data_IF_803147755000
#
_entry.id   IF_803147755000
#
_cell.length_a   1.000
_cell.length_b   1.000
_cell.length_c   1.000
_cell.angle_alpha   90.00
_cell.angle_beta   90.00
_cell.angle_gamma   90.00
#
_symmetry.space_group_name_H-M   'P 1'
#
loop_
_entity.id
_entity.type
_entity.pdbx_description
1 polymer ?
#
# COMPACT_ATOMS: atom_id res chain seq x y z
N UNK A 1 -8.60 -1.34 -1.52
CA UNK A 1 -9.66 -2.19 -2.06
C UNK A 1 -10.00 -3.32 -1.08
N UNK A 2 -10.90 -4.34 -0.56
CA UNK A 2 -11.26 -5.15 -0.03
C UNK A 2 -11.00 -6.80 -0.11
N UNK A 3 -9.95 -7.35 0.01
CA UNK A 3 -9.78 -8.86 -0.47
C UNK A 3 -10.66 -9.86 0.09
N UNK A 4 -10.57 -9.46 1.60
CA UNK A 4 -11.32 -10.32 1.85
C UNK A 4 -12.80 -10.43 1.48
N UNK A 5 -13.42 -9.77 0.51
CA UNK A 5 -14.79 -10.19 -0.18
C UNK A 5 -14.29 -11.37 -1.68
N UNK A 6 -13.13 -11.79 -1.61
CA UNK A 6 -12.76 -12.56 -2.70
C UNK A 6 -13.73 -13.78 -2.38
N UNK A 7 -14.33 -13.86 -3.73
CA UNK A 7 -14.79 -15.89 -3.53
C UNK A 7 -13.77 -16.44 -4.52
N UNK A 8 -12.97 -17.53 -4.14
CA UNK A 8 -12.21 -18.13 -4.45
C UNK A 8 -12.92 -19.35 -4.14
N UNK A 9 -12.92 -20.02 -5.87
CA UNK A 9 -13.47 -21.20 -6.43
C UNK A 9 -13.00 -22.45 -5.46
N UNK A 10 -13.69 -23.35 -5.05
CA UNK A 10 -13.26 -24.71 -3.83
C UNK A 10 -12.41 -25.49 -4.66
N UNK A 11 -12.63 -25.74 -6.10
CA UNK A 11 -11.61 -26.34 -7.27
C UNK A 11 -10.39 -25.44 -7.58
N UNK A 12 -10.27 -24.12 -7.67
CA UNK A 12 -9.10 -23.47 -7.77
C UNK A 12 -8.19 -23.44 -6.28
N UNK A 13 -8.56 -23.87 -5.43
CA UNK A 13 -7.83 -23.50 -4.48
C UNK A 13 -7.18 -25.22 -4.35
N UNK A 14 -8.46 -25.90 -4.06
CA UNK A 14 -7.74 -27.46 -4.50
C UNK A 14 -6.38 -27.83 -5.38
N UNK A 15 -6.73 -27.06 -6.86
CA UNK A 15 -5.50 -27.15 -7.84
C UNK A 15 -4.28 -26.49 -7.01
N UNK A 16 -4.51 -25.32 -6.33
CA UNK A 16 -3.48 -24.19 -6.08
C UNK A 16 -2.79 -25.02 -4.98
N UNK A 17 -3.23 -25.74 -3.95
CA UNK A 17 -3.04 -26.84 -2.95
C UNK A 17 -1.81 -27.75 -3.37
N UNK A 18 -2.48 -28.25 -4.37
CA UNK A 18 -1.38 -29.26 -5.39
C UNK A 18 -0.05 -28.99 -6.22
N UNK A 19 -0.33 -27.53 -6.84
CA UNK A 19 0.59 -27.38 -6.67
C UNK A 19 1.92 -26.36 -6.07
N UNK A 20 1.19 -25.82 -4.87
CA UNK A 20 2.12 -25.50 -3.63
C UNK A 20 3.19 -26.41 -3.49
N UNK A 21 2.44 -27.41 -3.17
CA UNK A 21 3.53 -28.37 -3.11
C UNK A 21 4.53 -29.20 -3.58
N UNK A 22 4.09 -29.04 -5.24
CA UNK A 22 5.24 -29.03 -6.32
C UNK A 22 6.02 -28.09 -6.36
N UNK A 23 6.04 -26.56 -5.73
CA UNK A 23 6.88 -25.39 -5.30
C UNK A 23 7.68 -25.91 -4.22
N UNK A 24 7.11 -26.31 -3.12
CA UNK A 24 8.11 -26.69 -2.33
C UNK A 24 9.33 -27.67 -2.58
N UNK A 25 8.37 -28.79 -3.67
CA UNK A 25 9.57 -30.01 -3.59
C UNK A 25 11.02 -29.26 -4.37
N UNK A 26 10.76 -28.16 -5.17
CA UNK A 26 11.63 -27.48 -5.72
C UNK A 26 12.73 -26.60 -4.98
N UNK A 27 12.16 -26.75 -3.29
CA UNK A 27 13.40 -26.82 -2.19
C UNK A 27 13.79 -25.36 -2.42
N UNK A 28 13.40 -24.24 -2.74
CA UNK A 28 13.87 -22.77 -3.36
C UNK A 28 15.21 -23.03 -4.39
N UNK A 29 15.59 -23.95 -4.81
CA UNK A 29 16.33 -24.13 -5.93
C UNK A 29 15.81 -23.34 -7.61
N UNK A 30 16.60 -22.24 -7.41
CA UNK A 30 16.28 -21.45 -8.43
C UNK A 30 15.79 -21.80 -10.01
N UNK A 31 16.78 -23.09 -10.56
CA UNK A 31 16.69 -23.74 -11.36
C UNK A 31 15.19 -24.62 -11.43
N UNK A 32 14.97 -25.19 -10.53
CA UNK A 32 13.69 -26.31 -10.12
C UNK A 32 12.39 -25.37 -10.38
N UNK A 33 12.67 -24.42 -9.68
CA UNK A 33 11.48 -22.76 -9.69
C UNK A 33 11.22 -22.11 -10.91
N UNK A 34 12.48 -22.15 -11.87
CA UNK A 34 12.43 -21.42 -13.11
C UNK A 34 11.33 -22.61 -13.91
N UNK A 35 12.20 -24.05 -13.94
CA UNK A 35 11.70 -24.69 -14.70
C UNK A 35 10.07 -25.14 -14.39
N UNK A 36 10.17 -24.74 -13.23
CA UNK A 36 8.55 -25.30 -12.60
C UNK A 36 7.60 -23.88 -13.20
N UNK A 37 7.75 -22.87 -13.31
CA UNK A 37 7.16 -21.97 -13.79
C UNK A 37 7.32 -21.36 -14.87
N UNK A 38 7.76 -22.06 -15.96
CA UNK A 38 7.70 -21.99 -17.79
C UNK A 38 6.63 -23.21 -18.34
N UNK A 39 6.25 -23.95 -16.90
CA UNK A 39 5.34 -25.23 -17.71
C UNK A 39 4.01 -24.54 -17.83
N UNK A 40 3.19 -24.48 -18.84
CA UNK A 40 1.96 -24.09 -19.54
C UNK A 40 0.82 -24.34 -18.51
N UNK A 41 1.24 -25.11 -17.47
CA UNK A 41 -0.29 -25.69 -16.59
C UNK A 41 0.07 -24.84 -14.94
N UNK A 42 1.10 -24.18 -14.84
CA UNK A 42 1.54 -23.27 -13.62
C UNK A 42 1.00 -22.02 -13.80
N UNK A 43 0.24 -21.85 -15.22
CA UNK A 43 -0.51 -20.02 -15.02
C UNK A 43 -1.90 -20.46 -14.28
N UNK A 44 -2.06 -21.33 -13.29
CA UNK A 44 -3.28 -21.83 -12.20
C UNK A 44 -3.60 -20.15 -11.58
N UNK A 45 -2.59 -18.99 -11.60
CA UNK A 45 -3.26 -18.19 -10.72
C UNK A 45 -4.45 -17.19 -11.97
N UNK A 46 -4.13 -17.53 -13.23
CA UNK A 46 -4.72 -16.74 -14.29
C UNK A 46 -6.42 -17.47 -14.22
N UNK A 47 -7.06 -18.69 -13.96
CA UNK A 47 -8.01 -18.63 -13.27
C UNK A 47 -8.69 -18.19 -12.97
N UNK A 48 -8.17 -17.03 -12.21
CA UNK A 48 -8.97 -15.94 -11.14
C UNK A 48 -9.53 -15.04 -11.16
N UNK A 49 -9.10 -14.53 -12.91
CA UNK A 49 -9.43 -13.57 -13.41
C UNK A 49 -10.67 -13.07 -13.37
N UNK A 50 -11.84 -14.15 -13.69
CA UNK A 50 -13.17 -13.64 -13.25
C UNK A 50 -13.70 -13.12 -12.16
N UNK A 51 -13.13 -13.71 -10.75
CA UNK A 51 -13.41 -13.39 -9.60
C UNK A 51 -12.79 -11.97 -9.16
N UNK A 52 -11.52 -11.44 -9.58
CA UNK A 52 -10.74 -10.96 -9.44
C UNK A 52 -11.34 -9.43 -10.27
N UNK A 53 -11.80 -9.89 -10.79
CA UNK A 53 -12.76 -8.59 -11.86
C UNK A 53 -13.65 -8.19 -10.71
N UNK A 54 -14.43 -9.31 -10.81
CA UNK A 54 -16.06 -9.20 -9.60
C UNK A 54 -15.89 -8.53 -8.72
N UNK A 55 -14.37 -8.62 -8.00
CA UNK A 55 -14.43 -7.82 -6.90
C UNK A 55 -14.09 -6.43 -6.70
N UNK A 56 -13.39 -6.10 -8.41
CA UNK A 56 -12.73 -4.54 -8.28
C UNK A 56 -13.19 -3.86 -9.92
N UNK A 57 -13.97 -4.47 -10.24
CA UNK A 57 -14.22 -3.96 -11.76
C UNK A 57 -12.96 -4.74 -12.98
N UNK A 58 -13.76 -4.33 -14.04
CA UNK A 58 -12.70 -4.07 -15.40
C UNK A 58 -11.92 -3.10 -15.41
N UNK A 59 -10.84 -3.40 -14.35
CA UNK A 59 -9.85 -1.64 -14.22
C UNK A 59 -7.95 -2.39 -13.50
N UNK A 60 -7.38 -1.34 -13.96
CA UNK A 60 -6.30 -1.79 -13.36
C UNK A 60 -6.22 -1.47 -11.93
N UNK A 61 -5.75 -2.31 -11.20
CA UNK A 61 -5.67 -1.77 -9.77
C UNK A 61 -4.22 -0.66 -9.36
N UNK A 62 -3.70 -0.64 -10.13
CA UNK A 62 -2.51 0.37 -9.84
C UNK A 62 -2.84 1.30 -10.41
N UNK A 63 -3.40 1.68 -11.85
CA UNK A 63 -4.00 2.94 -12.46
C UNK A 63 -4.94 3.60 -12.78
N UNK A 64 -6.05 2.53 -12.38
CA UNK A 64 -7.19 2.33 -12.64
C UNK A 64 -8.03 2.68 -14.01
N UNK A 65 -7.28 3.19 -14.49
CA UNK A 65 -7.85 2.85 -16.25
C UNK A 65 -8.48 1.32 -16.56
N UNK A 66 -9.50 1.52 -17.06
CA UNK A 66 -9.91 0.28 -17.87
C UNK A 66 -9.16 -0.08 -19.01
N UNK A 67 -9.19 -1.20 -19.04
CA UNK A 67 -8.18 -1.95 -20.43
C UNK A 67 -8.99 -3.09 -20.84
N UNK A 68 -8.74 -3.33 -22.26
CA UNK A 68 -9.55 -4.55 -22.61
C UNK A 68 -9.34 -5.88 -21.89
N UNK A 69 -10.09 -6.53 -21.60
CA UNK A 69 -10.25 -7.85 -21.00
C UNK A 69 -8.64 -9.00 -21.08
N UNK A 70 -8.44 -8.49 -22.26
CA UNK A 70 -7.03 -10.07 -23.06
C UNK A 70 -6.01 -8.72 -22.87
N UNK A 71 -5.50 -7.72 -21.99
CA UNK A 71 -4.75 -6.92 -21.45
C UNK A 71 -4.97 -6.51 -20.46
N UNK A 72 -5.67 -7.70 -19.12
CA UNK A 72 -5.41 -7.52 -18.01
C UNK A 72 -4.76 -9.15 -17.62
N UNK A 73 -3.78 -8.99 -16.83
CA UNK A 73 -2.71 -9.55 -16.37
C UNK A 73 -3.04 -9.36 -14.61
N UNK A 74 -3.14 -11.15 -14.07
CA UNK A 74 -2.78 -10.97 -12.56
C UNK A 74 -0.98 -11.20 -12.56
N UNK A 75 -1.26 -9.51 -11.71
CA UNK A 75 0.25 -9.61 -10.95
C UNK A 75 0.62 -10.19 -9.73
N UNK A 76 1.63 -10.21 -9.49
CA UNK A 76 2.19 -10.58 -8.07
C UNK A 76 3.21 -9.60 -7.61
N UNK A 77 2.48 -8.93 -6.43
CA UNK A 77 2.26 -8.11 -5.84
C UNK A 77 4.48 -7.75 -5.39
N UNK A 78 4.22 -9.02 -4.93
CA UNK A 78 5.21 -9.65 -4.27
C UNK A 78 6.11 -10.68 -5.42
N UNK A 79 7.06 -10.49 -6.12
CA UNK A 79 7.19 -11.29 -7.34
C UNK A 79 7.55 -12.63 -7.36
N UNK A 80 7.20 -13.43 -7.81
CA UNK A 80 7.30 -15.50 -7.55
C UNK A 80 8.83 -15.75 -7.45
N UNK A 81 9.40 -15.31 -8.91
CA UNK A 81 10.19 -15.37 -9.68
C UNK A 81 11.51 -14.84 -9.87
N UNK A 82 11.70 -13.89 -9.15
CA UNK A 82 12.84 -12.85 -9.01
C UNK A 82 12.52 -11.69 -8.46
N UNK A 83 13.39 -10.94 -7.91
CA UNK A 83 13.00 -9.71 -7.61
C UNK A 83 14.68 -8.51 -8.25
N UNK A 84 14.18 -7.54 -8.67
CA UNK A 84 15.03 -6.78 -9.34
C UNK A 84 16.32 -6.13 -8.49
N UNK A 85 15.85 -5.76 -7.08
CA UNK A 85 16.77 -5.01 -5.97
C UNK A 85 17.95 -6.05 -5.95
N UNK A 86 16.92 -7.57 -5.73
CA UNK A 86 17.89 -8.51 -5.39
C UNK A 86 18.39 -9.63 -6.31
N UNK A 87 19.16 -9.53 -6.78
CA UNK A 87 19.67 -10.69 -7.71
C UNK A 87 19.75 -11.97 -7.16
N UNK A 88 20.45 -12.09 -6.21
CA UNK A 88 20.18 -13.68 -5.28
C UNK A 88 19.09 -14.08 -4.90
N UNK A 89 17.97 -13.08 -4.79
CA UNK A 89 17.22 -14.11 -4.53
C UNK A 89 16.30 -14.58 -5.11
N UNK A 90 15.38 -15.44 -4.99
CA UNK A 90 14.97 -16.84 -5.98
C UNK A 90 13.11 -15.99 -6.13
N UNK A 91 13.00 -15.05 -6.09
CA UNK A 91 11.57 -14.68 -5.98
C UNK A 91 10.64 -15.36 -4.35
N UNK A 92 9.48 -14.78 -4.36
CA UNK A 92 8.83 -15.09 -3.09
C UNK A 92 7.74 -16.17 -3.80
N UNK A 93 8.28 -17.06 -4.08
CA UNK A 93 8.09 -18.74 -5.04
C UNK A 93 6.86 -19.20 -3.51
N UNK A 94 6.92 -18.92 -3.19
CA UNK A 94 5.95 -19.63 -1.80
C UNK A 94 4.38 -18.71 -1.88
N UNK A 95 4.65 -17.80 -2.22
CA UNK A 95 3.25 -16.59 -2.77
C UNK A 95 2.76 -16.79 -4.12
N UNK A 96 3.26 -17.85 -4.83
CA UNK A 96 3.01 -17.92 -5.93
C UNK A 96 1.54 -18.10 -6.53
N UNK A 97 0.75 -18.71 -5.69
CA UNK A 97 -0.55 -19.26 -5.64
C UNK A 97 -1.43 -18.60 -4.58
N UNK A 98 -1.20 -17.79 -3.75
CA UNK A 98 -1.56 -16.92 -2.36
C UNK A 98 -2.50 -15.77 -3.27
N UNK A 99 -3.93 -15.09 -2.86
CA UNK A 99 -4.57 -14.48 -3.78
C UNK A 99 -4.45 -13.28 -3.28
N UNK A 100 -4.30 -13.49 -1.85
CA UNK A 100 -3.77 -11.99 -1.04
C UNK A 100 -2.14 -11.44 -1.69
N UNK A 101 -1.23 -12.11 -2.51
CA UNK A 101 -0.65 -11.84 -3.71
C UNK A 101 -0.75 -11.31 -4.91
N UNK A 102 -1.91 -11.44 -5.54
CA UNK A 102 -2.49 -10.93 -6.74
C UNK A 102 -2.97 -9.49 -7.32
N UNK A 103 -2.52 -8.99 -7.89
CA UNK A 103 -3.28 -7.57 -8.54
C UNK A 103 -3.63 -7.69 -9.94
N UNK A 104 -4.63 -7.09 -10.39
CA UNK A 104 -5.15 -7.00 -11.36
C UNK A 104 -4.41 -5.99 -11.97
N UNK A 105 -3.39 -5.97 -13.14
CA UNK A 105 -2.76 -5.31 -14.08
C UNK A 105 -2.79 -5.10 -15.23
N UNK A 106 -2.43 -3.71 -15.84
CA UNK A 106 -2.61 -3.68 -17.07
C UNK A 106 -1.13 -3.81 -17.30
N UNK A 107 -0.61 -4.24 -18.72
CA UNK A 107 0.62 -4.24 -19.21
C UNK A 107 1.22 -3.05 -19.19
N UNK A 108 0.89 -2.02 -18.97
CA UNK A 108 1.45 -1.13 -19.18
C UNK A 108 1.80 -0.60 -17.86
N UNK A 109 1.82 -0.86 -16.19
CA UNK A 109 2.16 -0.70 -15.29
C UNK A 109 2.64 -2.04 -15.00
N UNK A 110 2.46 -3.13 -15.34
CA UNK A 110 3.03 -4.33 -15.28
C UNK A 110 4.04 -4.77 -15.65
N UNK A 111 4.06 -4.87 -17.20
CA UNK A 111 5.14 -5.36 -18.03
C UNK A 111 5.62 -5.05 -19.92
N UNK A 112 4.71 -3.64 -19.58
CA UNK A 112 5.54 -2.81 -21.00
C UNK A 112 7.22 -2.32 -20.50
N UNK A 113 7.55 -2.64 -21.89
CA UNK A 113 8.77 -2.78 -22.45
C UNK A 113 8.64 -0.75 -23.34
N UNK A 114 7.49 -0.21 -23.27
CA UNK A 114 7.79 0.98 -24.06
C UNK A 114 7.81 2.21 -22.58
N UNK A 115 9.39 2.16 -22.85
CA UNK A 115 10.09 2.89 -22.86
C UNK A 115 11.63 3.08 -22.38
N UNK A 116 12.28 2.18 -22.91
CA UNK A 116 13.93 2.00 -23.66
C UNK A 116 14.21 3.34 -24.09
N UNK A 117 14.10 4.75 -23.70
CA UNK A 117 14.69 5.60 -24.24
C UNK A 117 16.01 6.13 -23.19
N UNK A 118 16.18 5.26 -22.21
CA UNK A 118 17.48 5.17 -21.38
C UNK A 118 17.53 3.56 -20.53
N UNK A 119 17.40 2.71 -21.56
CA UNK A 119 17.90 0.97 -20.99
C UNK A 119 17.12 0.37 -19.80
N UNK A 120 16.67 1.53 -18.82
CA UNK A 120 16.12 0.18 -17.52
C UNK A 120 14.53 0.15 -18.01
N UNK A 121 14.16 -1.10 -18.04
CA UNK A 121 12.49 -1.80 -17.63
C UNK A 121 11.75 -0.76 -16.39
N UNK A 122 11.00 0.28 -16.99
CA UNK A 122 10.77 0.99 -15.81
C UNK A 122 8.75 0.57 -15.83
N UNK A 123 8.52 -0.53 -15.56
CA UNK A 123 7.28 -1.00 -15.12
C UNK A 123 7.50 -1.79 -13.93
N UNK A 124 6.81 -1.96 -13.07
CA UNK A 124 6.73 -2.55 -12.03
C UNK A 124 7.36 -4.17 -12.32
N UNK A 125 7.14 -5.43 -12.96
CA UNK A 125 7.40 -6.63 -13.45
C UNK A 125 7.80 -7.33 -12.42
N UNK A 126 9.59 -7.43 -11.95
CA UNK A 126 10.26 -7.83 -11.05
C UNK A 126 10.55 -6.88 -9.89
N UNK A 127 10.20 -5.49 -10.03
CA UNK A 127 10.62 -4.52 -8.83
C UNK A 127 9.83 -4.49 -7.63
N UNK A 128 9.97 -5.47 -6.73
CA UNK A 128 10.08 -5.04 -4.88
C UNK A 128 10.99 -4.56 -4.54
N UNK A 129 10.59 -3.07 -4.58
CA UNK A 129 11.75 -2.77 -3.60
C UNK A 129 11.59 -1.82 -2.49
N UNK A 130 12.15 -2.16 -0.81
CA UNK A 130 11.75 -2.05 0.76
C UNK A 130 12.54 -0.72 0.94
N UNK A 131 11.74 -0.11 2.11
CA UNK A 131 12.53 0.99 2.49
C UNK A 131 13.92 0.22 3.32
N UNK A 132 13.99 -0.88 3.82
CA UNK A 132 14.88 -1.66 4.51
C UNK A 132 15.00 -2.73 3.50
N UNK A 133 15.87 -2.94 2.67
CA UNK A 133 16.40 -4.07 2.07
C UNK A 133 17.22 -5.30 2.27
N UNK A 134 17.88 -4.72 4.25
CA UNK A 134 17.85 -6.12 5.05
C UNK A 134 16.76 -6.66 5.92
N UNK A 135 16.12 -6.40 5.56
CA UNK A 135 14.39 -6.89 6.29
C UNK A 135 13.76 -8.16 4.58
N UNK A 136 14.34 -8.10 4.23
CA UNK A 136 13.77 -8.86 3.06
C UNK A 136 13.80 -10.10 3.17
N UNK A 137 12.24 -10.45 3.00
CA UNK A 137 12.36 -12.22 3.51
C UNK A 137 12.79 -13.04 2.49
N UNK A 138 13.72 -13.93 2.64
CA UNK A 138 14.46 -14.69 1.38
C UNK A 138 13.81 -16.00 1.25
N UNK A 139 13.31 -16.75 2.41
CA UNK A 139 12.43 -17.86 2.78
C UNK A 139 10.74 -18.02 2.77
N UNK A 140 10.35 -19.43 2.45
CA UNK A 140 9.18 -19.53 3.46
C UNK A 140 8.75 -19.44 4.80
N UNK A 141 7.90 -19.28 5.30
CA UNK A 141 7.82 -19.00 6.75
C UNK A 141 8.22 -17.92 7.24
N UNK A 142 8.88 -17.00 6.83
CA UNK A 142 8.94 -15.86 7.26
C UNK A 142 7.87 -14.48 7.54
N UNK A 143 8.39 -13.94 8.66
CA UNK A 143 7.10 -12.97 8.86
C UNK A 143 7.19 -11.82 7.96
N UNK A 144 6.12 -11.61 6.66
CA UNK A 144 6.16 -10.82 5.52
C UNK A 144 5.86 -9.23 6.20
N UNK A 145 5.13 -8.97 7.76
CA UNK A 145 5.22 -7.88 8.33
C UNK A 145 6.57 -7.39 8.33
N UNK A 146 7.71 -7.38 8.70
CA UNK A 146 8.56 -7.31 9.02
C UNK A 146 8.98 -6.13 7.38
N UNK A 147 8.63 -6.69 6.33
CA UNK A 147 8.81 -5.83 4.99
C UNK A 147 8.19 -4.64 4.82
N UNK A 148 9.01 -3.48 4.84
CA UNK A 148 8.24 -2.15 4.25
C UNK A 148 8.56 -1.53 2.93
N UNK A 149 7.58 -2.19 2.20
CA UNK A 149 7.56 -2.26 0.55
C UNK A 149 7.71 -0.54 0.01
N UNK A 150 8.03 -0.10 -0.57
CA UNK A 150 8.21 1.31 -1.44
C UNK A 150 6.85 1.44 -2.14
N UNK A 151 6.47 0.42 -2.65
CA UNK A 151 5.51 0.76 -3.75
C UNK A 151 4.23 0.12 -2.92
N UNK A 152 3.32 1.32 -3.18
CA UNK A 152 1.85 1.63 -2.87
C UNK A 152 1.25 0.30 -2.92
N UNK A 153 0.64 -0.18 -2.50
CA UNK A 153 -0.41 -1.53 -2.51
C UNK A 153 -1.53 -1.09 -2.43
N UNK A 154 -2.28 -1.64 -3.63
CA UNK A 154 -4.07 -1.10 -3.48
C UNK A 154 -4.81 -1.73 -2.90
N UNK A 155 -4.24 -3.14 -1.84
CA UNK A 155 -5.19 -3.98 -1.27
C UNK A 155 -4.65 -3.46 0.12
N UNK A 156 -3.96 -2.60 0.53
CA UNK A 156 -3.42 -1.55 1.67
C UNK A 156 -4.19 -0.62 2.11
N UNK A 157 -5.43 -0.26 2.81
CA UNK A 157 -6.05 1.02 3.09
C UNK A 157 -5.80 1.88 2.71
N UNK A 158 -4.08 2.08 4.28
CA UNK A 158 -2.84 3.14 4.50
C UNK A 158 -2.15 3.39 3.21
N UNK A 159 -1.79 2.66 2.35
CA UNK A 159 -1.09 3.34 0.89
C UNK A 159 -1.79 3.51 -0.07
N UNK A 160 -3.78 3.21 0.03
CA UNK A 160 -4.44 3.71 -1.16
C UNK A 160 -5.11 5.15 -0.72
N UNK A 161 -4.53 5.38 0.77
CA UNK A 161 -4.96 6.89 0.46
C UNK A 161 -4.05 8.08 0.82
N UNK A 162 -2.66 7.42 0.50
CA UNK A 162 -1.53 8.37 0.26
C UNK A 162 -1.23 8.96 -1.33
N UNK A 163 -2.10 8.29 -1.60
CA UNK A 163 -2.55 8.72 -3.41
C UNK A 163 -3.23 9.32 -3.37
N UNK A 164 -3.13 10.86 -4.02
CA UNK A 164 -4.35 11.95 -4.79
C UNK A 164 -3.62 12.29 -6.30
N UNK A 165 -5.03 13.14 -6.47
CA UNK A 165 -4.55 13.62 -7.82
C UNK A 165 -5.14 15.31 -7.82
N UNK A 166 -4.63 16.15 -9.17
CA UNK A 166 -4.88 17.39 -9.13
C UNK A 166 -5.38 17.54 -9.97
N UNK A 167 -6.27 18.40 -10.23
CA UNK A 167 -7.63 18.88 -10.87
C UNK A 167 -7.63 18.77 -12.52
N UNK A 168 -6.12 18.01 -13.05
CA UNK A 168 -5.60 17.86 -14.45
C UNK A 168 -5.45 16.81 -14.66
N UNK A 169 -5.37 15.78 -13.08
CA UNK A 169 -5.55 14.40 -13.58
C UNK A 169 -4.02 14.17 -13.47
N UNK A 170 -3.39 14.75 -12.70
CA UNK A 170 -1.82 14.46 -12.12
C UNK A 170 -1.55 13.42 -10.85
N UNK A 171 -1.06 12.33 -10.66
CA UNK A 171 -0.74 11.70 -9.79
C UNK A 171 0.30 12.51 -9.05
N UNK A 172 -0.39 12.89 -7.54
CA UNK A 172 0.86 12.99 -6.32
C UNK A 172 0.95 12.79 -5.37
N UNK A 173 1.49 13.24 -4.16
CA UNK A 173 1.49 12.59 -2.95
C UNK A 173 0.15 13.35 -1.95
N UNK A 174 -1.23 12.53 -1.41
CA UNK A 174 -2.26 13.06 -0.34
C UNK A 174 -1.44 14.28 0.62
N UNK A 175 -1.45 14.96 0.42
CA UNK A 175 -1.40 16.08 1.67
C UNK A 175 -1.65 15.94 2.87
N UNK A 176 -2.83 15.07 3.38
CA UNK A 176 -3.14 14.30 4.48
C UNK A 176 -1.91 12.94 5.33
N UNK A 177 -1.30 12.75 4.08
CA UNK A 177 -0.43 11.92 4.50
C UNK A 177 1.01 12.42 4.08
N UNK A 178 1.91 12.88 5.05
CA UNK A 178 2.66 13.60 4.64
C UNK A 178 4.19 12.76 4.93
N UNK A 179 5.06 12.84 4.07
CA UNK A 179 6.54 11.70 4.06
C UNK A 179 6.58 11.92 5.57
N UNK A 180 7.46 10.87 6.43
CA UNK A 180 8.19 11.12 7.01
C UNK A 180 9.63 10.45 6.87
N UNK A 181 10.38 10.25 7.82
CA UNK A 181 11.81 10.40 7.79
C UNK A 181 11.75 8.80 7.65
N UNK A 182 11.06 7.81 7.90
CA UNK A 182 11.04 6.19 8.21
C UNK A 182 11.01 6.21 6.55
N UNK A 183 10.78 7.07 5.58
CA UNK A 183 10.53 6.83 4.24
C UNK A 183 11.90 7.25 3.32
N UNK A 184 12.54 6.40 3.15
CA UNK A 184 14.17 6.75 3.09
C UNK A 184 14.24 7.21 1.63
N UNK A 185 13.10 7.00 0.76
CA UNK A 185 12.59 7.21 -0.75
C UNK A 185 10.98 7.61 -0.91
N UNK A 186 10.95 8.32 -1.59
CA UNK A 186 9.34 8.65 -1.53
C UNK A 186 8.09 7.84 -2.22
N UNK A 187 7.76 6.89 -1.16
CA UNK A 187 6.74 5.90 -2.03
C UNK A 187 5.75 6.62 -2.66
N UNK A 188 5.52 7.22 -2.45
CA UNK A 188 4.23 8.03 -3.58
C UNK A 188 5.15 8.03 -4.94
N UNK A 189 6.00 8.95 -4.74
CA UNK A 189 6.79 9.52 -6.05
C UNK A 189 7.69 8.67 -7.13
N UNK A 190 7.88 7.04 -6.16
CA UNK A 190 8.34 5.75 -6.64
C UNK A 190 7.33 4.70 -6.79
N UNK A 191 6.01 4.63 -6.91
CA UNK A 191 4.70 4.48 -7.23
C UNK A 191 4.30 4.45 -8.43
N UNK A 192 4.36 6.08 -8.29
CA UNK A 192 3.95 7.48 -9.66
C UNK A 192 4.74 6.89 -10.61
N UNK A 193 6.27 6.82 -10.57
CA UNK A 193 6.97 6.49 -11.44
C UNK A 193 7.19 5.02 -11.75
N UNK A 194 7.17 3.97 -10.95
CA UNK A 194 7.34 2.56 -10.96
C UNK A 194 5.86 2.14 -12.11
N UNK A 195 4.20 2.81 -11.18
CA UNK A 195 3.07 1.95 -12.50
C UNK A 195 3.48 3.05 -13.72
N UNK A 196 4.36 3.98 -13.68
CA UNK A 196 3.78 5.03 -14.76
C UNK A 196 2.51 5.32 -14.89
N UNK A 197 1.73 6.30 -13.91
CA UNK A 197 0.70 6.62 -13.40
C UNK A 197 0.23 7.75 -14.00
N UNK A 198 0.97 8.58 -14.18
CA UNK A 198 0.93 9.86 -15.22
C UNK A 198 0.90 9.76 -16.74
N UNK A 199 0.77 8.39 -17.31
CA UNK A 199 0.50 8.77 -18.85
C UNK A 199 -0.64 9.43 -19.23
N UNK A 200 -0.65 10.20 -20.51
CA UNK A 200 -1.30 11.05 -20.92
C UNK A 200 -2.28 10.95 -21.52
N UNK A 201 -2.62 9.41 -21.20
CA UNK A 201 -4.30 8.75 -21.59
C UNK A 201 -5.14 9.00 -20.15
N UNK A 202 -3.84 8.24 -19.06
CA UNK A 202 -4.54 8.56 -18.04
C UNK A 202 -4.64 9.65 -17.43
N UNK A 203 -3.85 10.76 -17.41
CA UNK A 203 -3.95 12.21 -16.42
C UNK A 203 -5.07 12.72 -17.22
N UNK A 204 -5.67 12.27 -18.80
CA UNK A 204 -6.75 13.51 -19.84
C UNK A 204 -8.01 12.67 -19.16
N UNK A 205 -8.25 11.10 -19.24
CA UNK A 205 -9.32 10.11 -18.16
C UNK A 205 -9.45 10.57 -16.95
N UNK A 206 -8.72 11.05 -16.05
CA UNK A 206 -8.73 11.44 -14.47
C UNK A 206 -9.67 13.21 -14.76
N UNK A 207 -8.73 13.76 -15.38
CA UNK A 207 -9.05 15.01 -15.66
C UNK A 207 -11.13 15.02 -16.03
N UNK A 208 -11.15 14.30 -16.89
CA UNK A 208 -12.74 14.54 -16.77
C UNK A 208 -13.69 13.56 -16.33
N UNK A 209 -13.01 12.27 -15.21
CA UNK A 209 -14.04 12.25 -14.30
C UNK A 209 -13.95 12.94 -13.14
N UNK A 210 -13.34 13.64 -12.82
CA UNK A 210 -12.83 14.39 -11.70
C UNK A 210 -13.69 16.08 -12.39
N UNK A 211 -13.66 16.43 -13.38
CA UNK A 211 -14.75 17.68 -13.83
C UNK A 211 -15.96 17.24 -14.15
N UNK A 212 -16.43 16.07 -14.34
CA UNK A 212 -17.58 15.26 -14.44
C UNK A 212 -18.44 15.54 -12.58
N UNK A 213 -17.43 14.96 -11.69
CA UNK A 213 -17.52 14.98 -10.15
C UNK A 213 -17.93 16.30 -9.65
N UNK A 214 -16.88 17.26 -10.03
CA UNK A 214 -17.15 18.30 -9.84
C UNK A 214 -18.48 19.25 -10.14
N UNK A 215 -18.43 19.12 -11.11
CA UNK A 215 -19.75 19.53 -12.09
C UNK A 215 -21.54 19.18 -11.24
N UNK A 216 -21.61 17.82 -10.93
CA UNK A 216 -22.65 16.52 -10.27
C UNK A 216 -22.24 17.53 -8.79
N UNK A 217 -21.44 18.08 -8.69
CA UNK A 217 -21.43 17.89 -6.86
C UNK A 217 -21.74 19.56 -6.76
N UNK A 218 -21.94 20.59 -7.66
CA UNK A 218 -22.36 21.62 -8.13
C UNK A 218 -23.85 21.62 -8.00
N UNK A 219 -24.38 20.29 -9.20
CA UNK A 219 -25.83 20.26 -8.95
C UNK A 219 -26.10 19.43 -8.06
N UNK A 220 -25.67 19.38 -6.49
CA UNK A 220 -26.96 18.78 -5.83
C UNK A 220 -27.64 19.59 -5.04
N UNK A 221 -28.14 18.66 -5.18
CA UNK A 221 -29.91 19.51 -4.14
C UNK A 221 -30.74 19.80 -5.22
N UNK A 222 -30.48 20.45 -6.53
CA UNK A 222 -31.32 20.34 -7.87
C UNK A 222 -31.30 19.64 -8.77
N UNK A 223 -30.43 18.75 -8.77
CA UNK A 223 -30.36 17.43 -9.66
C UNK A 223 -30.72 16.12 -8.56
N UNK A 224 -32.02 15.21 -8.53
CA UNK A 224 -32.14 14.24 -7.59
C UNK A 224 -31.22 13.27 -7.81
N UNK A 225 -30.80 13.02 -8.64
CA UNK A 225 -29.52 11.69 -9.48
C UNK A 225 -28.30 12.34 -9.37
N UNK A 226 -27.96 13.58 -8.96
CA UNK A 226 -26.54 13.76 -8.85
C UNK A 226 -25.87 13.35 -7.77
N UNK A 227 -26.26 12.93 -6.37
CA UNK A 227 -25.82 11.99 -5.79
C UNK A 227 -25.73 10.56 -6.18
N UNK A 228 -26.38 9.89 -6.99
CA UNK A 228 -25.92 8.05 -7.52
C UNK A 228 -25.30 8.70 -8.47
N UNK A 229 -25.18 9.51 -8.94
CA UNK A 229 -23.92 9.33 -10.58
C UNK A 229 -22.77 9.76 -9.85
N UNK A 230 -22.61 10.84 -8.48
CA UNK A 230 -21.02 11.14 -7.96
C UNK A 230 -20.78 9.41 -7.45
N UNK A 231 -22.07 8.93 -6.68
CA UNK A 231 -21.48 7.31 -5.85
C UNK A 231 -20.98 6.76 -6.82
N UNK A 232 -21.92 6.08 -7.84
CA UNK A 232 -20.93 5.38 -9.05
C UNK A 232 -19.88 5.91 -9.63
N UNK A 233 -19.53 6.99 -9.64
CA UNK A 233 -17.81 7.39 -9.99
C UNK A 233 -17.05 7.75 -8.99
N UNK A 234 -17.12 7.22 -7.73
CA UNK A 234 -16.33 6.92 -6.71
C UNK A 234 -16.25 5.34 -6.12
N UNK A 235 -17.31 4.70 -6.90
CA UNK A 235 -17.27 2.90 -6.42
C UNK A 235 -15.89 2.39 -6.58
N UNK A 236 -15.64 1.68 -5.95
CA UNK A 236 -14.60 1.20 -5.73
C UNK A 236 -14.53 0.28 -7.34
N UNK A 237 -15.17 -0.33 -7.61
CA UNK A 237 -15.13 -0.76 -9.07
C UNK A 237 -15.00 0.40 -10.47
N UNK A 238 -15.32 1.41 -10.38
CA UNK A 238 -15.39 2.59 -10.68
C UNK A 238 -13.90 2.60 -11.16
N UNK A 239 -14.10 3.16 -12.79
CA UNK A 239 -12.77 3.61 -13.20
C UNK A 239 -12.44 5.02 -12.95
N UNK A 240 -10.80 5.37 -12.72
CA UNK A 240 -10.34 6.40 -11.83
C UNK A 240 -11.16 6.37 -10.28
N UNK A 241 -11.88 6.20 -9.81
CA UNK A 241 -12.25 5.99 -9.02
C UNK A 241 -11.91 6.55 -7.46
N UNK A 242 -10.03 6.38 -7.86
CA UNK A 242 -9.82 7.35 -6.43
C UNK A 242 -9.46 8.63 -6.86
N UNK A 243 -9.43 8.92 -8.34
CA UNK A 243 -9.08 10.49 -8.91
C UNK A 243 -10.69 11.03 -8.74
N UNK A 244 -11.89 10.33 -8.77
CA UNK A 244 -13.26 10.83 -8.29
C UNK A 244 -13.78 11.16 -7.15
N UNK A 245 -12.80 10.49 -5.93
CA UNK A 245 -12.80 10.89 -4.73
C UNK A 245 -11.89 12.07 -4.58
N UNK A 246 -10.97 12.06 -4.89
CA UNK A 246 -10.25 13.74 -4.77
C UNK A 246 -10.75 14.52 -5.08
N UNK A 247 -11.48 14.63 -6.49
CA UNK A 247 -12.10 16.14 -7.09
C UNK A 247 -13.53 15.98 -5.97
N UNK A 248 -14.25 15.16 -5.35
CA UNK A 248 -14.97 15.24 -4.41
C UNK A 248 -14.74 16.23 -3.44
N UNK A 249 -12.99 15.62 -2.70
CA UNK A 249 -12.52 16.08 -1.73
C UNK A 249 -12.72 17.90 -1.60
N UNK A 250 -12.15 18.10 -2.60
CA UNK A 250 -12.08 19.36 -3.75
C UNK A 250 -12.81 20.41 -3.84
N UNK A 251 -14.22 19.50 -3.94
CA UNK A 251 -15.90 19.96 -3.32
C UNK A 251 -16.10 20.13 -2.55
N UNK A 252 -15.91 19.84 -1.46
CA UNK A 252 -16.10 19.73 0.11
C UNK A 252 -16.97 21.10 0.65
N UNK A 253 -16.40 22.48 0.42
CA UNK A 253 -16.88 23.55 0.34
C UNK A 253 -18.07 23.78 -0.31
N UNK A 254 -18.63 23.02 -1.18
CA UNK A 254 -19.80 23.26 -2.14
C UNK A 254 -20.79 22.75 -1.48
N UNK A 255 -22.38 23.65 -1.10
CA UNK A 255 -23.47 23.17 -0.42
C UNK A 255 -23.39 21.56 -0.69
N UNK A 256 -24.10 20.99 0.11
CA UNK A 256 -24.57 19.66 0.38
C UNK A 256 -23.63 18.38 0.14
N UNK A 257 -22.79 19.07 -0.06
CA UNK A 257 -21.63 17.77 -0.68
C UNK A 257 -21.48 17.22 0.70
N UNK A 258 -20.74 18.09 1.89
CA UNK A 258 -20.24 17.21 3.44
C UNK A 258 -21.83 16.43 3.91
N UNK A 259 -22.64 16.65 3.49
CA UNK A 259 -23.57 16.19 4.07
C UNK A 259 -23.90 14.84 3.38
N UNK A 260 -24.01 15.03 1.98
CA UNK A 260 -24.58 13.67 1.18
C UNK A 260 -23.33 12.77 1.35
N UNK A 261 -21.82 13.33 1.52
CA UNK A 261 -20.79 12.44 0.95
C UNK A 261 -20.13 12.32 2.40
N UNK A 262 -21.00 12.42 3.78
CA UNK A 262 -19.88 12.45 5.26
C UNK A 262 -18.96 11.20 5.35
N UNK A 263 -19.66 9.86 4.63
CA UNK A 263 -19.01 8.73 5.00
C UNK A 263 -17.73 8.87 3.94
N UNK A 264 -17.93 9.12 2.64
CA UNK A 264 -16.37 9.50 2.05
C UNK A 264 -15.31 10.04 2.14
N UNK A 265 -15.71 11.28 2.47
CA UNK A 265 -14.88 12.46 3.49
C UNK A 265 -14.32 11.88 4.62
N UNK A 266 -15.32 11.39 5.63
CA UNK A 266 -14.72 11.09 6.92
C UNK A 266 -13.92 9.68 6.63
N UNK A 267 -14.26 8.52 5.74
CA UNK A 267 -13.15 7.45 5.50
C UNK A 267 -11.68 8.07 5.62
N UNK A 268 -11.65 9.48 5.03
CA UNK A 268 -9.96 10.24 4.73
C UNK A 268 -9.87 11.16 6.28
N UNK A 269 -10.83 11.58 6.55
CA UNK A 269 -10.57 12.25 8.00
C UNK A 269 -11.22 11.28 9.31
N UNK A 270 -11.54 10.46 9.35
CA UNK A 270 -11.92 9.91 10.41
C UNK A 270 -11.05 8.32 10.67
N UNK A 271 -10.18 7.98 9.50
CA UNK A 271 -9.16 7.34 9.30
C UNK A 271 -8.25 8.44 10.96
N UNK A 272 -7.87 9.41 10.40
CA UNK A 272 -7.37 10.67 11.40
C UNK A 272 -8.10 11.38 12.78
N UNK A 273 -9.20 11.00 12.88
CA UNK A 273 -10.15 11.61 13.96
C UNK A 273 -11.61 10.92 14.15
N UNK A 274 -11.07 10.98 15.69
CA UNK A 274 -12.63 10.23 16.13
C UNK A 274 -12.94 11.56 17.07
N UNK A 275 -13.50 11.98 17.24
CA UNK A 275 -14.13 13.51 17.99
C UNK A 275 -13.86 13.66 19.42
N UNK A 276 -12.91 13.66 19.50
CA UNK A 276 -12.27 14.56 20.68
C UNK A 276 -11.21 15.25 20.47
N UNK A 277 -11.41 16.85 19.83
CA UNK A 277 -10.56 17.65 19.53
C UNK A 277 -9.47 18.46 20.46
N UNK A 278 -9.65 17.46 21.76
CA UNK A 278 -7.99 17.56 22.98
C UNK A 278 -7.56 16.79 22.84
N UNK A 279 -7.26 15.24 21.52
CA UNK A 279 -6.36 14.18 21.99
C UNK A 279 -5.48 14.14 20.96
N UNK A 280 -5.85 15.85 19.60
CA UNK A 280 -4.57 15.08 18.52
C UNK A 280 -3.27 15.80 18.28
N UNK A 281 -2.71 15.75 20.10
CA UNK A 281 -1.32 16.52 20.21
C UNK A 281 -0.53 15.31 20.71
N UNK A 282 -0.78 13.86 21.24
CA UNK A 282 -0.67 12.80 21.34
C UNK A 282 -0.40 11.75 20.68
N UNK A 283 -0.07 11.81 19.52
CA UNK A 283 0.14 10.16 18.60
C UNK A 283 0.43 9.20 19.26
N UNK A 284 -0.16 8.16 19.45
CA UNK A 284 0.16 6.91 20.24
C UNK A 284 0.97 6.04 19.32
N UNK A 285 1.84 4.75 19.03
CA UNK A 285 1.73 3.94 18.33
C UNK A 285 0.70 2.73 17.65
N UNK A 286 -0.27 3.00 18.59
CA UNK A 286 -1.49 2.30 18.08
C UNK A 286 -2.45 3.53 16.72
N UNK A 287 -2.12 4.57 17.36
CA UNK A 287 -2.72 5.75 16.09
C UNK A 287 -1.67 5.47 14.33
N UNK A 288 -0.49 5.69 15.00
CA UNK A 288 0.59 5.69 14.10
C UNK A 288 0.45 4.15 13.12
N UNK A 289 0.15 3.38 13.59
CA UNK A 289 -0.15 2.02 13.16
C UNK A 289 -1.66 2.53 12.11
N UNK A 290 -2.81 2.98 12.61
CA UNK A 290 -3.77 3.36 12.06
C UNK A 290 -3.74 3.73 10.72
N UNK A 291 -3.01 5.38 11.18
CA UNK A 291 -2.44 5.84 10.16
C UNK A 291 -1.87 5.68 9.24
N UNK A 292 -1.16 4.42 9.19
CA UNK A 292 -0.27 3.72 7.95
C UNK A 292 1.32 4.26 8.00
N UNK A 293 1.37 5.38 8.78
CA UNK A 293 3.39 5.60 9.30
C UNK A 293 3.33 4.86 9.80
N UNK A 294 3.11 3.69 10.66
CA UNK A 294 4.08 2.38 10.75
C UNK A 294 3.38 1.71 10.30
N UNK A 295 4.19 0.40 10.05
CA UNK A 295 3.35 -1.17 10.10
C UNK A 295 3.34 -2.19 11.47
N UNK A 296 2.37 -3.36 12.06
CA UNK A 296 2.71 -4.08 12.67
C UNK A 296 3.90 -4.70 11.74
N UNK A 297 4.51 -5.52 12.94
CA UNK A 297 5.78 -6.32 12.72
C UNK A 297 7.45 -5.58 12.53
N UNK A 298 7.27 -4.24 12.18
CA UNK A 298 8.49 -3.18 11.94
C UNK A 298 9.22 -4.10 13.08
N UNK A 299 10.38 -3.73 12.87
CA UNK A 299 11.71 -4.51 14.23
C UNK A 299 11.95 -2.84 14.75
N UNK A 300 11.97 -2.86 15.86
CA UNK A 300 12.66 -1.81 16.72
C UNK A 300 13.67 -2.46 17.37
N UNK A 301 14.34 -1.05 16.98
CA UNK A 301 16.02 -1.22 17.35
C UNK A 301 16.63 -0.29 18.20
N UNK A 302 16.66 -0.58 19.94
CA UNK A 302 17.33 0.32 20.84
C UNK A 302 18.56 -0.47 21.25
N UNK A 303 19.24 0.97 21.48
CA UNK A 303 20.80 0.67 21.57
C UNK A 303 21.78 1.29 23.24
N UNK A 304 22.03 -0.02 23.31
CA UNK A 304 22.31 -0.26 24.87
C UNK A 304 23.95 -0.36 25.21
N UNK A 305 24.34 -0.05 26.48
CA UNK A 305 26.01 0.09 26.73
C UNK A 305 26.69 -1.73 26.47
N UNK A 306 25.69 -2.93 26.29
CA UNK A 306 26.08 -4.37 26.05
C UNK A 306 25.57 -4.62 24.76
N UNK A 307 25.48 -3.48 23.69
CA UNK A 307 24.96 -3.88 22.16
C UNK A 307 23.26 -2.97 22.03
N UNK A 308 23.11 -3.81 20.45
CA UNK A 308 21.56 -3.69 20.44
C UNK A 308 20.83 -5.17 21.24
N UNK A 309 19.73 -4.15 21.03
CA UNK A 309 18.32 -5.09 22.02
C UNK A 309 16.99 -4.64 20.68
N UNK A 310 17.10 -5.47 20.37
CA UNK A 310 15.77 -5.87 19.16
C UNK A 310 14.43 -6.45 19.95
N UNK A 311 13.46 -5.42 19.28
CA UNK A 311 11.90 -5.33 19.50
C UNK A 311 10.95 -5.48 18.27
N UNK A 312 9.64 -6.15 18.80
CA UNK A 312 8.87 -5.82 17.66
C UNK A 312 7.61 -5.24 17.52
N UNK A 313 7.57 -4.31 17.03
CA UNK A 313 6.07 -3.40 16.89
C UNK A 313 4.42 -4.41 16.48
N UNK A 314 3.93 -4.41 17.30
CA UNK A 314 2.93 -5.38 17.03
C UNK A 314 1.48 -4.97 16.82
N UNK A 315 0.36 -5.34 16.41
CA UNK A 315 -0.83 -4.65 15.11
C UNK A 315 -2.04 -3.79 16.42
N UNK A 316 -1.88 -3.99 17.46
CA UNK A 316 -2.52 -3.32 18.51
C UNK A 316 -1.49 -2.13 19.01
N UNK A 317 -0.47 -1.53 18.71
CA UNK A 317 0.74 -0.99 19.36
C UNK A 317 1.26 -1.06 20.17
N UNK A 318 1.70 -2.57 20.79
CA UNK A 318 2.02 -2.83 22.04
C UNK A 318 3.75 -3.48 21.24
N UNK A 319 4.72 -3.24 22.15
CA UNK A 319 6.01 -3.36 21.48
C UNK A 319 6.06 -4.77 22.37
N UNK A 320 6.80 -5.49 21.74
CA UNK A 320 7.15 -7.41 21.98
C UNK A 320 8.36 -7.10 22.14
N UNK A 321 9.26 -7.43 22.91
CA UNK A 321 10.40 -7.13 23.62
C UNK A 321 10.47 -8.94 24.13
N UNK A 322 11.24 -10.23 23.58
CA UNK A 322 11.22 -10.84 23.64
C UNK A 322 10.09 -11.83 23.81
N UNK A 323 9.89 -12.60 25.19
CA UNK A 323 8.50 -12.81 24.90
C UNK A 323 7.38 -12.35 25.87
N UNK A 324 7.65 -10.77 25.83
CA UNK A 324 6.50 -10.34 26.93
C UNK A 324 6.56 -9.00 26.04
N UNK A 325 5.02 -8.52 26.33
CA UNK A 325 4.85 -7.53 25.35
C UNK A 325 4.23 -6.29 26.03
N UNK A 326 4.49 -5.20 25.69
CA UNK A 326 4.97 -4.05 26.40
C UNK A 326 3.96 -2.99 25.91
N UNK A 327 2.87 -2.25 27.10
CA UNK A 327 1.71 -1.34 26.86
C UNK A 327 2.94 0.13 25.84
N UNK A 328 3.75 0.42 26.28
CA UNK A 328 4.17 1.26 25.90
C UNK A 328 5.22 1.50 25.36
N UNK A 329 6.26 2.05 24.93
CA UNK A 329 7.52 2.54 24.38
C UNK A 329 8.64 2.38 25.49
N UNK A 330 8.26 3.50 26.54
CA UNK A 330 8.81 3.51 27.57
C UNK A 330 8.96 2.25 28.70
N UNK A 331 8.18 1.76 28.70
CA UNK A 331 8.24 0.51 29.41
C UNK A 331 9.20 -0.97 28.89
N UNK A 332 8.61 -0.79 27.27
CA UNK A 332 9.73 -1.70 26.60
C UNK A 332 11.15 -1.40 26.92
N UNK A 333 11.43 0.23 26.64
CA UNK A 333 12.99 0.52 26.74
C UNK A 333 13.34 0.56 28.25
N UNK A 334 12.58 0.77 29.25
CA UNK A 334 13.50 0.28 30.55
C UNK A 334 13.51 -1.05 30.83
N UNK A 335 12.56 -1.71 30.45
CA UNK A 335 12.79 -3.48 30.17
C UNK A 335 13.70 -3.99 29.13
N UNK A 336 14.33 -3.17 28.38
CA UNK A 336 15.47 -3.09 28.05
C UNK A 336 17.01 -2.77 28.37
N UNK A 337 16.96 -1.96 29.54
CA UNK A 337 17.75 -1.42 30.27
C UNK A 337 18.48 -0.23 30.07
N UNK A 338 17.10 0.67 29.05
CA UNK A 338 17.62 2.03 28.99
C UNK A 338 17.77 2.84 30.38
N UNK A 339 19.39 4.08 30.21
CA UNK A 339 18.95 4.16 31.58
C UNK A 339 18.89 5.78 31.57
N UNK A 340 18.08 6.48 30.51
CA UNK A 340 17.60 7.41 31.19
C UNK A 340 17.00 8.34 29.78
N UNK A 341 16.55 7.37 28.52
CA UNK A 341 15.91 8.13 27.36
C UNK A 341 14.28 7.70 27.92
N UNK A 342 13.32 8.99 27.12
CA UNK A 342 12.17 8.48 26.66
C UNK A 342 11.91 6.87 25.60
N UNK A 343 11.10 6.81 25.70
CA UNK A 343 11.17 5.03 24.79
C UNK A 343 10.97 5.35 23.49
N UNK A 344 10.48 7.08 23.53
CA UNK A 344 10.19 7.29 21.56
C UNK A 344 11.89 7.78 20.72
N UNK A 345 12.70 8.27 21.78
CA UNK A 345 13.87 8.07 21.34
C UNK A 345 14.96 6.87 21.20
N UNK A 346 15.50 6.37 22.43
CA UNK A 346 15.21 5.09 22.46
C UNK A 346 15.00 3.98 20.92
N UNK A 347 13.80 4.05 20.92
CA UNK A 347 13.28 2.94 19.68
C UNK A 347 13.71 3.45 18.34
N UNK A 348 14.42 2.94 17.40
CA UNK A 348 14.46 3.55 16.69
C UNK A 348 13.94 2.28 15.20
N UNK A 349 13.60 2.27 13.99
CA UNK A 349 13.67 1.36 12.71
C UNK A 349 14.72 1.68 11.90
N UNK A 350 15.48 0.53 11.61
CA UNK A 350 16.29 0.41 10.62
C UNK A 350 15.76 0.77 8.92
N UNK A 351 16.35 1.58 8.06
CA UNK A 351 15.99 2.08 6.62
C UNK A 351 17.18 2.22 6.05
N UNK A 352 17.22 2.31 4.58
CA UNK A 352 18.16 2.31 3.97
C UNK A 352 18.97 3.43 4.16
N UNK A 353 18.34 4.55 4.47
CA UNK A 353 19.07 5.84 5.16
C UNK A 353 19.91 5.48 6.06
N UNK A 354 19.93 4.77 7.43
CA UNK A 354 20.52 4.53 8.40
C UNK A 354 18.95 4.39 9.69
N UNK A 355 19.38 5.02 10.91
CA UNK A 355 18.37 4.84 11.71
C UNK A 355 17.74 6.15 11.89
N UNK A 356 16.42 5.64 12.46
CA UNK A 356 15.28 7.05 12.64
C UNK A 356 14.42 6.52 13.75
N UNK A 357 14.76 7.96 14.54
CA UNK A 357 13.34 7.07 16.19
C UNK A 357 12.25 7.22 16.07
N UNK A 358 11.23 6.39 16.33
CA UNK A 358 9.53 6.57 16.65
C UNK A 358 9.76 8.33 17.03
N UNK A 359 10.30 8.72 17.50
CA UNK A 359 10.12 10.23 17.92
C UNK A 359 9.99 11.21 16.90
N UNK A 360 11.23 11.13 15.99
CA UNK A 360 11.40 11.87 15.51
C UNK A 360 10.02 11.70 13.68
N UNK A 361 9.44 9.83 13.76
CA UNK A 361 8.57 9.75 12.56
C UNK A 361 7.20 10.52 13.18
N UNK A 362 7.15 10.46 14.72
CA UNK A 362 5.95 10.65 15.04
C UNK A 362 5.97 12.35 14.88
N UNK A 363 6.99 13.29 15.18
CA UNK A 363 6.95 14.62 15.59
C UNK A 363 7.39 15.38 13.64
N UNK A 364 7.52 14.51 13.16
CA UNK A 364 7.55 14.82 11.03
C UNK A 364 6.18 14.89 11.07
N UNK A 365 5.66 13.54 11.63
CA UNK A 365 4.35 13.56 10.72
C UNK A 365 2.89 14.43 11.51
N UNK A 366 3.09 15.11 13.00
CA UNK A 366 2.25 15.55 13.68
C UNK A 366 2.71 16.70 13.05
N UNK A 367 3.50 17.62 12.84
CA UNK A 367 4.20 18.88 12.31
C UNK A 367 3.28 19.12 10.77
N UNK A 368 3.41 17.99 10.12
CA UNK A 368 3.36 18.16 8.63
C UNK A 368 2.04 18.30 8.90
N UNK A 369 1.02 17.46 9.52
CA UNK A 369 -0.75 17.78 9.49
C UNK A 369 -0.92 19.10 10.34
N UNK A 370 -0.19 19.86 11.17
CA UNK A 370 -0.96 21.33 11.61
C UNK A 370 -0.74 22.11 10.50
N UNK A 371 0.50 22.22 9.77
CA UNK A 371 0.41 22.77 8.99
C UNK A 371 -0.58 22.96 7.78
N UNK A 372 -1.63 21.59 7.87
CA UNK A 372 -1.93 21.41 6.86
C UNK A 372 -3.61 22.20 7.20
N UNK A 373 -4.11 21.78 8.83
CA UNK A 373 -5.16 22.45 9.12
C UNK A 373 -5.15 24.06 9.35
N UNK A 374 -3.95 24.72 9.01
CA UNK A 374 -3.79 26.29 9.42
C UNK A 374 -4.34 26.53 8.08
N UNK A 375 -3.74 25.66 6.66
CA UNK A 375 -4.27 26.23 5.34
C UNK A 375 -5.63 26.17 4.47
#
# INVERSE_FOLDING_TARGET
>A
MDSTRLSVPPQWRADADALEKQVDECNGDKVKLQKFFERRNTSHWTKLRAELVDLCGRKCWYCEGKVSHSRLHIDHFRPKGRVTEDPSHTGYYWLAFVPQNFRLACEFCNSSTDDVTNGSRRTKHDHFPLLNESARIRSPGGELSREMPVLLDPLVASDSVMLSFDMVGVARRNALTPRTPLESVDRVTESIRIFRLDRTGLTEGRRVVMGEVVDLAKALGVFPQAEEWIRARIATEAEYSSAARAALRTARGLPNVCQAFHDVLLVDESEVTDSDSTRDLNLSLPRLIETGVLSPGVELIGSTALGDVHATLIADGRVELGARAYASPESAAAAAGAEASSGWHFWTIEVNSGRVSIAEIRDTYASARSQHHET
#
